data_IF_190247056049
#
_entry.id   IF_190247056049
#
_cell.length_a   1.000
_cell.length_b   1.000
_cell.length_c   1.000
_cell.angle_alpha   90.00
_cell.angle_beta   90.00
_cell.angle_gamma   90.00
#
_symmetry.space_group_name_H-M   'P 1'
#
loop_
_entity.id
_entity.type
_entity.pdbx_description
1 polymer ?
#
# COMPACT_ATOMS: atom_id res chain seq x y z
N UNK A 1 -59.45 -38.03 -30.33
CA UNK A 1 -58.76 -38.14 -29.03
C UNK A 1 -57.89 -37.99 -29.61
N UNK A 2 -57.06 -37.13 -29.67
CA UNK A 2 -55.64 -37.72 -29.47
C UNK A 2 -54.59 -35.86 -28.90
N UNK A 3 -54.29 -36.37 -27.25
CA UNK A 3 -53.63 -35.21 -26.34
C UNK A 3 -52.07 -35.22 -26.67
N UNK A 4 -51.94 -34.07 -27.12
CA UNK A 4 -50.68 -33.50 -27.61
C UNK A 4 -49.62 -32.95 -25.70
N UNK A 5 -49.21 -34.18 -25.31
CA UNK A 5 -48.11 -33.81 -23.58
C UNK A 5 -47.54 -32.44 -24.27
N UNK A 6 -47.80 -31.16 -23.82
CA UNK A 6 -46.39 -30.31 -23.44
C UNK A 6 -45.68 -31.41 -22.58
N UNK A 7 -44.32 -31.14 -22.63
CA UNK A 7 -43.34 -31.75 -21.65
C UNK A 7 -42.47 -30.57 -21.70
N UNK A 8 -43.03 -29.39 -20.66
CA UNK A 8 -41.83 -28.60 -20.52
C UNK A 8 -40.90 -29.02 -19.39
N UNK A 9 -39.38 -29.32 -20.44
CA UNK A 9 -38.36 -29.64 -19.77
C UNK A 9 -37.75 -28.39 -18.85
N UNK A 10 -37.91 -28.39 -17.96
CA UNK A 10 -37.13 -27.10 -17.42
C UNK A 10 -35.69 -27.53 -17.18
N UNK A 11 -35.06 -27.39 -17.74
CA UNK A 11 -33.34 -27.86 -18.08
C UNK A 11 -32.77 -26.59 -16.76
N UNK A 12 -32.50 -26.99 -15.96
CA UNK A 12 -32.06 -26.43 -15.03
C UNK A 12 -30.34 -25.84 -15.55
N UNK A 13 -30.11 -24.99 -15.63
CA UNK A 13 -28.68 -24.59 -16.46
C UNK A 13 -27.83 -24.60 -15.15
N UNK A 14 -26.90 -25.44 -14.91
CA UNK A 14 -25.35 -25.29 -13.99
C UNK A 14 -24.91 -24.28 -13.86
N UNK A 15 -25.62 -24.10 -12.69
CA UNK A 15 -24.96 -23.01 -12.26
C UNK A 15 -22.86 -22.71 -12.02
N UNK A 16 -23.20 -21.76 -13.13
CA UNK A 16 -21.61 -21.36 -13.40
C UNK A 16 -20.70 -21.15 -12.24
N UNK A 17 -19.40 -22.06 -12.34
CA UNK A 17 -18.60 -22.07 -10.98
C UNK A 17 -18.09 -20.15 -10.74
N UNK A 18 -18.09 -20.11 -9.72
CA UNK A 18 -18.01 -18.38 -9.41
C UNK A 18 -16.67 -17.99 -9.83
N UNK A 19 -17.00 -17.24 -10.73
CA UNK A 19 -15.56 -16.21 -11.26
C UNK A 19 -15.03 -15.44 -10.21
N UNK A 20 -13.67 -16.07 -10.20
CA UNK A 20 -12.23 -16.08 -9.13
C UNK A 20 -11.98 -16.37 -7.99
N UNK A 21 -10.61 -16.99 -8.52
CA UNK A 21 -9.93 -17.64 -6.63
C UNK A 21 -10.32 -16.45 -5.79
N UNK A 22 -10.47 -16.57 -4.63
CA UNK A 22 -10.45 -16.01 -3.39
C UNK A 22 -9.02 -15.24 -3.56
N UNK A 23 -8.65 -14.04 -3.12
CA UNK A 23 -7.39 -13.84 -2.84
C UNK A 23 -6.56 -14.35 -2.53
N UNK A 24 -5.46 -14.70 -2.23
CA UNK A 24 -4.40 -15.56 -1.91
C UNK A 24 -3.74 -14.96 -1.02
N UNK A 25 -4.03 -13.83 -0.34
CA UNK A 25 -4.29 -13.27 1.04
C UNK A 25 -5.38 -13.06 1.82
N UNK A 26 -5.66 -13.14 2.72
CA UNK A 26 -6.79 -12.97 3.27
C UNK A 26 -6.89 -11.68 4.00
N UNK A 27 -7.62 -10.85 4.23
CA UNK A 27 -7.98 -9.70 5.20
C UNK A 27 -7.58 -9.76 6.49
N UNK A 28 -7.67 -10.68 7.33
CA UNK A 28 -7.12 -11.03 8.81
C UNK A 28 -5.05 -11.06 8.85
N UNK A 29 -4.96 -11.57 7.30
CA UNK A 29 -3.35 -11.48 7.05
C UNK A 29 -3.07 -10.75 6.69
N UNK A 30 -3.58 -9.63 5.88
CA UNK A 30 -3.54 -8.17 5.38
C UNK A 30 -3.45 -7.34 6.62
N UNK A 31 -4.33 -7.36 7.47
CA UNK A 31 -4.52 -6.30 8.88
C UNK A 31 -3.32 -6.80 9.63
N UNK A 32 -2.82 -8.31 9.77
CA UNK A 32 -1.52 -8.73 10.79
C UNK A 32 -0.25 -8.04 9.95
N UNK A 33 0.02 -7.78 8.69
CA UNK A 33 1.05 -7.60 7.83
C UNK A 33 1.02 -5.43 8.28
N UNK A 34 -0.36 -4.98 8.00
CA UNK A 34 -0.53 -3.64 8.67
C UNK A 34 -0.17 -3.32 10.08
N UNK A 35 -0.59 -4.09 11.22
CA UNK A 35 -0.47 -3.89 12.46
C UNK A 35 1.56 -4.28 12.74
N UNK A 36 1.89 -5.49 11.84
CA UNK A 36 3.66 -5.81 12.15
C UNK A 36 4.33 -4.49 11.53
N UNK A 37 3.99 -4.23 10.65
CA UNK A 37 4.66 -2.39 9.93
C UNK A 37 4.47 -1.61 11.03
N UNK A 38 3.33 -1.04 11.57
CA UNK A 38 3.04 -0.18 12.24
C UNK A 38 3.64 0.14 13.38
N UNK A 39 3.49 -1.13 13.90
CA UNK A 39 4.49 -1.56 15.26
C UNK A 39 5.90 -1.11 15.22
N UNK A 40 6.36 -2.07 13.76
CA UNK A 40 7.78 -1.76 13.98
C UNK A 40 7.99 -0.17 13.35
N UNK A 41 7.31 0.51 13.14
CA UNK A 41 7.61 2.29 12.21
C UNK A 41 7.51 3.03 13.30
N UNK A 42 6.39 2.89 14.25
CA UNK A 42 6.35 3.72 15.58
C UNK A 42 7.32 3.39 16.70
N UNK A 43 8.44 2.36 16.58
CA UNK A 43 9.44 1.55 17.40
C UNK A 43 10.66 3.17 17.38
N UNK A 44 10.68 3.46 18.89
CA UNK A 44 12.08 4.10 19.02
C UNK A 44 13.40 3.61 17.86
N UNK A 45 13.78 4.32 17.66
CA UNK A 45 15.27 4.08 16.40
C UNK A 45 14.55 3.07 15.32
N UNK A 46 13.48 3.55 14.80
CA UNK A 46 12.90 2.61 13.28
C UNK A 46 13.38 2.90 12.19
N UNK A 47 13.54 2.27 11.68
CA UNK A 47 14.99 2.60 10.37
C UNK A 47 13.94 3.37 9.31
N UNK A 48 14.47 4.30 8.42
CA UNK A 48 14.07 5.17 7.46
C UNK A 48 13.49 3.81 5.98
N UNK A 49 13.96 3.33 5.85
CA UNK A 49 13.60 1.64 4.91
C UNK A 49 11.95 1.16 5.65
N UNK A 50 12.01 0.73 7.19
CA UNK A 50 10.86 0.49 7.64
C UNK A 50 9.34 1.56 7.80
N UNK A 51 9.73 2.90 7.98
CA UNK A 51 8.78 3.91 8.18
C UNK A 51 8.33 4.12 6.86
N UNK A 52 9.07 4.13 5.49
CA UNK A 52 8.88 4.45 4.43
C UNK A 52 7.33 3.31 3.70
N UNK A 53 8.16 1.97 4.46
CA UNK A 53 7.46 0.67 3.92
C UNK A 53 6.23 0.92 4.63
N UNK A 54 5.82 1.26 5.83
CA UNK A 54 4.61 1.22 6.35
C UNK A 54 3.47 2.23 6.10
N UNK A 55 4.01 3.49 5.90
CA UNK A 55 3.49 4.75 4.81
C UNK A 55 3.13 3.61 3.81
N UNK A 56 3.51 3.06 2.98
CA UNK A 56 2.89 2.70 1.79
C UNK A 56 1.93 1.58 1.97
N UNK A 57 1.99 0.70 2.92
CA UNK A 57 0.99 -0.31 3.35
C UNK A 57 -0.27 0.63 3.83
N UNK A 58 0.14 1.89 4.40
CA UNK A 58 -1.05 2.67 5.27
C UNK A 58 -1.82 3.02 4.48
N UNK A 59 -1.11 3.81 3.05
CA UNK A 59 -2.08 4.39 1.94
C UNK A 59 -2.67 3.79 1.28
N UNK A 60 -1.76 2.41 1.31
CA UNK A 60 -2.48 1.37 0.34
C UNK A 60 -3.96 0.62 0.55
N UNK A 61 -3.43 0.28 2.50
CA UNK A 61 -4.86 0.34 3.03
C UNK A 61 -6.13 1.37 3.22
N UNK A 62 -5.48 2.23 3.10
CA UNK A 62 -6.31 3.36 3.16
C UNK A 62 -7.39 3.84 1.84
N UNK A 63 -7.01 3.64 0.80
CA UNK A 63 -7.12 4.33 -0.64
C UNK A 63 -7.15 2.93 -1.46
N UNK A 64 -6.76 1.71 -1.81
CA UNK A 64 -6.93 0.56 -2.28
C UNK A 64 -5.78 1.15 -3.45
N UNK A 65 -4.79 2.21 -3.24
CA UNK A 65 -4.04 2.43 -4.41
C UNK A 65 -2.74 1.39 -5.25
N UNK A 66 -2.58 1.17 -6.48
CA UNK A 66 -1.34 1.06 -7.07
C UNK A 66 -0.16 1.72 -6.01
N UNK A 67 0.87 0.95 -6.79
CA UNK A 67 1.96 1.47 -6.44
C UNK A 67 2.60 2.77 -7.66
N UNK A 68 2.05 2.67 -8.66
CA UNK A 68 2.06 3.91 -9.29
C UNK A 68 0.74 4.94 -9.47
N UNK A 69 0.01 4.43 -8.90
CA UNK A 69 -1.06 5.81 -8.03
C UNK A 69 -0.29 6.52 -6.87
N UNK A 70 0.55 5.81 -5.93
CA UNK A 70 1.39 6.30 -4.93
C UNK A 70 2.45 6.88 -4.97
N UNK A 71 3.01 6.88 -6.41
CA UNK A 71 4.52 7.55 -6.39
C UNK A 71 3.86 8.76 -7.49
N UNK A 72 2.90 9.20 -7.38
CA UNK A 72 2.22 10.37 -8.09
C UNK A 72 1.99 11.05 -6.55
N UNK A 73 1.73 10.83 -5.78
CA UNK A 73 1.80 11.16 -4.37
C UNK A 73 2.95 12.62 -3.82
N UNK A 74 2.04 13.46 -3.71
CA UNK A 74 3.46 14.65 -3.40
C UNK A 74 3.03 14.94 -1.84
N UNK A 75 3.97 15.81 -1.42
CA UNK A 75 3.63 16.48 -0.20
C UNK A 75 2.19 17.11 -0.19
N UNK A 76 1.70 17.99 -1.05
CA UNK A 76 0.61 18.71 -1.12
C UNK A 76 -0.50 17.93 -1.45
N UNK A 77 -0.31 16.57 -1.39
CA UNK A 77 -1.67 15.28 -1.74
C UNK A 77 -1.96 15.26 -0.43
N UNK A 78 -1.52 15.36 0.51
CA UNK A 78 -1.88 15.54 2.37
C UNK A 78 -2.41 16.35 2.57
N UNK A 79 -3.70 16.36 3.61
CA UNK A 79 -4.20 17.09 4.60
C UNK A 79 -3.97 16.15 6.22
N UNK A 80 -3.20 16.69 6.90
CA UNK A 80 -3.27 15.64 8.20
C UNK A 80 -3.55 16.61 9.50
N UNK A 81 -4.48 17.44 8.96
CA UNK A 81 -5.07 18.24 10.00
C UNK A 81 -4.03 19.34 11.00
N UNK A 82 -4.35 19.82 12.27
CA UNK A 82 -3.01 20.53 13.07
C UNK A 82 -2.38 19.10 13.70
N UNK A 83 -1.31 19.85 14.32
CA UNK A 83 -0.63 18.65 15.09
C UNK A 83 -1.55 17.98 16.76
N UNK A 84 -2.72 18.77 16.96
CA UNK A 84 -3.57 18.27 17.72
C UNK A 84 -4.54 17.16 17.29
N UNK A 85 -4.61 17.38 16.00
CA UNK A 85 -5.91 16.47 15.44
C UNK A 85 -6.40 14.96 16.14
N UNK A 86 -7.40 14.92 16.47
CA UNK A 86 -7.63 13.55 16.75
C UNK A 86 -7.89 12.65 15.48
N UNK A 87 -7.35 11.05 15.73
CA UNK A 87 -7.85 10.10 14.79
C UNK A 87 -8.94 10.14 13.98
N UNK A 88 -8.62 10.54 12.95
CA UNK A 88 -10.30 10.49 12.19
C UNK A 88 -10.07 11.91 11.02
N UNK A 89 -9.12 13.55 11.43
CA UNK A 89 -8.68 14.15 10.71
C UNK A 89 -8.00 14.57 9.51
N UNK A 90 -7.16 13.28 9.25
CA UNK A 90 -6.46 13.18 8.06
C UNK A 90 -7.03 12.97 6.34
N UNK A 91 -6.48 13.24 5.17
CA UNK A 91 -6.76 12.74 4.12
C UNK A 91 -5.34 12.54 3.18
N UNK A 92 -5.90 11.98 1.96
CA UNK A 92 -4.88 11.91 0.85
C UNK A 92 -5.71 12.39 -0.20
N UNK A 93 -5.27 13.09 -1.08
CA UNK A 93 -5.66 12.77 -2.64
C UNK A 93 -4.85 11.65 -3.39
N UNK A 94 -5.76 10.54 -4.25
CA UNK A 94 -4.75 9.97 -5.26
C UNK A 94 -5.11 10.30 -6.54
N UNK A 95 -4.28 9.89 -7.59
CA UNK A 95 -4.86 9.96 -9.18
C UNK A 95 -4.68 8.38 -9.26
N UNK A 96 -6.23 7.84 -9.30
CA UNK A 96 -6.19 6.20 -9.59
C UNK A 96 -6.28 6.18 -11.28
N UNK A 97 -5.59 4.76 -11.58
CA UNK A 97 -5.71 4.52 -12.82
C UNK A 97 -5.02 5.09 -13.76
N UNK A 98 -5.26 4.81 -15.00
CA UNK A 98 -5.05 5.34 -16.20
C UNK A 98 -5.54 6.79 -16.64
N UNK A 99 -6.47 6.98 -15.73
CA UNK A 99 -7.09 8.33 -16.33
C UNK A 99 -6.88 9.40 -15.35
N UNK A 100 -6.17 9.22 -14.12
CA UNK A 100 -5.52 9.60 -13.22
C UNK A 100 -6.96 10.52 -12.11
N UNK A 101 -8.05 10.22 -11.96
CA UNK A 101 -9.15 10.20 -11.60
C UNK A 101 -8.62 10.56 -9.89
N UNK A 102 -8.58 11.76 -9.92
CA UNK A 102 -8.89 12.21 -8.43
C UNK A 102 -9.47 11.62 -7.28
N UNK A 103 -9.12 11.25 -6.55
CA UNK A 103 -10.18 10.69 -5.32
C UNK A 103 -9.53 10.99 -3.84
N UNK A 104 -10.45 11.92 -3.03
CA UNK A 104 -10.04 11.87 -1.57
C UNK A 104 -10.07 11.04 -0.72
N UNK A 105 -9.29 10.51 -0.03
CA UNK A 105 -9.56 9.17 1.25
C UNK A 105 -9.13 10.09 2.22
N UNK A 106 -9.80 9.60 3.17
CA UNK A 106 -10.06 9.22 4.75
C UNK A 106 -8.72 8.85 5.01
N UNK A 107 -7.94 9.19 6.12
CA UNK A 107 -6.65 8.62 7.19
C UNK A 107 -6.93 8.28 8.62
N UNK A 108 -7.30 7.34 8.63
CA UNK A 108 -7.12 6.56 10.33
C UNK A 108 -5.80 7.58 11.09
N UNK A 109 -6.28 7.40 12.59
CA UNK A 109 -4.67 7.97 13.58
C UNK A 109 -3.78 7.83 13.23
N UNK A 110 -3.79 6.36 13.23
CA UNK A 110 -2.43 5.25 12.71
C UNK A 110 -1.77 6.10 11.77
N UNK A 111 -2.65 6.11 10.38
CA UNK A 111 -1.70 6.43 9.27
C UNK A 111 -1.32 8.02 9.22
N UNK A 112 -1.91 8.59 10.03
CA UNK A 112 -1.77 9.74 10.38
C UNK A 112 -0.17 10.19 10.87
N UNK A 113 0.03 9.64 11.94
CA UNK A 113 0.87 9.55 12.67
C UNK A 113 1.82 8.82 11.92
N UNK A 114 2.06 7.93 11.53
CA UNK A 114 3.07 6.88 10.37
C UNK A 114 3.36 8.36 8.94
N UNK A 115 2.28 9.03 8.56
CA UNK A 115 3.02 9.98 7.83
C UNK A 115 3.43 11.30 8.57
N UNK A 116 3.57 11.49 9.67
CA UNK A 116 4.20 12.45 10.27
C UNK A 116 5.27 12.23 10.55
N UNK A 117 5.66 11.32 11.46
CA UNK A 117 6.73 10.21 11.19
C UNK A 117 7.53 10.27 10.11
N UNK A 118 6.98 9.97 8.75
CA UNK A 118 7.68 9.85 6.99
C UNK A 118 8.28 11.33 7.15
N UNK A 119 7.20 12.56 7.17
CA UNK A 119 7.60 13.79 6.80
C UNK A 119 8.69 14.16 7.74
N UNK A 120 9.09 13.67 8.60
CA UNK A 120 10.08 14.36 9.80
C UNK A 120 11.73 13.38 8.78
N UNK A 121 11.76 11.67 8.78
CA UNK A 121 12.28 11.42 8.18
C UNK A 121 12.66 11.80 6.67
N UNK A 122 11.47 12.32 5.89
CA UNK A 122 11.76 12.72 4.47
C UNK A 122 12.76 14.25 4.82
N UNK A 123 12.29 14.71 5.70
CA UNK A 123 13.06 16.22 6.07
C UNK A 123 14.54 16.08 6.20
N UNK A 124 14.90 15.03 7.11
CA UNK A 124 16.25 14.82 7.10
C UNK A 124 16.79 13.99 5.92
N UNK A 125 16.19 13.19 4.74
CA UNK A 125 16.88 12.93 3.65
C UNK A 125 16.95 14.13 2.99
N UNK A 126 16.34 15.12 2.81
CA UNK A 126 16.09 16.22 1.80
C UNK A 126 17.52 17.19 2.61
N UNK A 127 17.84 17.33 3.78
CA UNK A 127 18.40 18.13 4.44
C UNK A 127 19.84 18.55 3.84
N UNK A 128 20.46 17.62 3.00
CA UNK A 128 21.96 17.34 2.21
C UNK A 128 22.09 17.81 0.83
N UNK A 129 20.46 17.87 0.14
CA UNK A 129 20.62 17.64 -1.24
C UNK A 129 20.36 18.97 -1.56
N UNK A 130 21.11 19.78 -2.81
CA UNK A 130 21.59 20.80 -3.53
C UNK A 130 20.06 21.53 -3.94
N UNK A 131 19.78 22.47 -3.94
CA UNK A 131 18.49 22.90 -4.51
C UNK A 131 17.59 22.32 -3.84
N UNK A 132 16.15 22.91 -4.50
CA UNK A 132 15.10 22.15 -3.28
C UNK A 132 14.44 21.13 -3.44
N UNK A 133 14.09 20.60 -1.89
CA UNK A 133 13.59 19.56 -1.38
C UNK A 133 12.36 18.74 -2.99
N UNK A 134 12.55 17.71 -3.14
CA UNK A 134 11.40 17.43 -3.94
C UNK A 134 10.28 17.10 -3.57
N UNK A 135 9.69 17.19 -4.25
CA UNK A 135 8.03 17.28 -3.72
C UNK A 135 6.84 15.97 -3.51
N UNK A 136 7.55 14.80 -4.41
CA UNK A 136 7.08 13.94 -4.11
C UNK A 136 7.11 13.17 -2.79
N UNK A 137 6.03 12.34 -2.35
CA UNK A 137 6.18 11.71 -0.70
C UNK A 137 7.39 10.55 -0.40
N UNK A 138 7.01 9.70 -1.22
CA UNK A 138 8.04 8.99 -1.10
C UNK A 138 9.64 8.76 -2.02
N UNK A 139 10.67 8.66 -1.02
CA UNK A 139 11.68 9.20 -1.28
C UNK A 139 12.34 7.82 -1.37
N UNK A 140 14.03 8.13 -2.36
CA UNK A 140 15.13 6.66 -1.74
C UNK A 140 15.77 7.26 -0.16
N UNK A 141 15.76 5.64 0.61
CA UNK A 141 16.32 6.35 1.82
C UNK A 141 18.07 5.75 2.19
N UNK A 142 18.41 5.09 1.14
CA UNK A 142 19.57 4.53 0.70
C UNK A 142 20.40 5.12 -0.45
N UNK A 143 21.48 5.58 -0.60
CA UNK A 143 22.70 5.73 -1.82
C UNK A 143 22.20 4.61 -2.42
N UNK A 144 22.07 4.87 -4.03
CA UNK A 144 21.79 3.70 -4.67
C UNK A 144 22.92 4.05 -5.80
N UNK A 145 23.52 3.00 -6.73
CA UNK A 145 23.94 2.91 -7.81
C UNK A 145 22.90 2.71 -9.42
N UNK A 146 23.15 3.89 -9.85
CA UNK A 146 23.19 3.96 -11.21
C UNK A 146 24.24 3.79 -12.28
N UNK A 147 24.35 3.37 -13.05
CA UNK A 147 25.04 3.01 -14.32
C UNK A 147 26.69 3.36 -13.87
N UNK A 148 26.78 3.06 -12.65
CA UNK A 148 28.53 3.24 -12.29
C UNK A 148 28.36 4.97 -11.54
N UNK A 149 27.74 5.68 -10.95
CA UNK A 149 27.64 6.82 -9.91
C UNK A 149 26.22 6.03 -9.69
N UNK A 150 27.02 6.76 -7.77
CA UNK A 150 26.10 6.59 -6.78
C UNK A 150 25.46 8.12 -7.07
N UNK A 151 23.89 7.43 -6.74
CA UNK A 151 22.82 8.57 -6.72
C UNK A 151 22.48 8.57 -5.06
N UNK A 152 22.78 9.71 -4.45
CA UNK A 152 22.08 10.04 -3.12
C UNK A 152 20.92 9.77 -2.88
N UNK A 153 20.50 9.56 -1.61
CA UNK A 153 19.43 8.92 -1.23
C UNK A 153 18.86 10.43 -1.00
N UNK A 154 17.37 10.47 -0.77
CA UNK A 154 15.98 11.75 -1.03
C UNK A 154 15.65 12.12 -2.23
N UNK A 155 16.01 11.15 -3.04
CA UNK A 155 15.48 11.21 -4.62
C UNK A 155 14.16 10.83 -4.60
N UNK A 156 12.99 10.99 -5.53
CA UNK A 156 11.55 10.40 -5.44
C UNK A 156 11.99 8.81 -5.96
N UNK A 157 11.68 7.91 -5.46
CA UNK A 157 11.35 6.40 -5.23
C UNK A 157 10.94 5.53 -6.59
N UNK A 158 11.32 4.73 -7.36
CA UNK A 158 11.00 4.37 -8.95
C UNK A 158 9.82 3.31 -8.35
N UNK A 159 9.19 2.70 -8.98
CA UNK A 159 8.44 1.55 -8.99
C UNK A 159 9.30 0.38 -8.51
N UNK A 160 10.00 0.03 -9.16
CA UNK A 160 11.16 -0.60 -8.73
C UNK A 160 11.84 -1.06 -7.49
N UNK A 161 11.88 0.14 -6.88
CA UNK A 161 12.76 0.66 -5.65
C UNK A 161 11.28 0.11 -4.94
N UNK A 162 9.91 0.55 -4.66
CA UNK A 162 8.95 0.23 -4.17
C UNK A 162 9.02 -1.38 -4.28
N UNK A 163 9.04 -2.47 -5.47
CA UNK A 163 8.60 -3.79 -5.82
C UNK A 163 9.73 -4.61 -4.67
N UNK A 164 11.43 -3.68 -4.62
CA UNK A 164 12.35 -4.22 -3.82
C UNK A 164 12.28 -4.01 -2.03
N UNK A 165 11.54 -3.01 -2.05
CA UNK A 165 11.48 -2.96 -0.74
C UNK A 165 10.09 -3.81 0.06
N UNK A 166 9.26 -4.02 -0.72
CA UNK A 166 8.38 -5.26 -0.07
C UNK A 166 9.11 -6.29 -0.46
N UNK A 167 10.02 -6.93 -1.38
CA UNK A 167 10.31 -8.06 -1.76
C UNK A 167 11.16 -8.16 -0.35
N UNK A 168 11.89 -7.52 -0.20
CA UNK A 168 13.14 -7.38 1.15
C UNK A 168 12.72 -7.58 2.20
N UNK A 169 11.24 -7.15 2.71
CA UNK A 169 10.60 -7.22 4.24
C UNK A 169 9.92 -8.48 3.68
N UNK A 170 9.43 -8.97 2.71
CA UNK A 170 8.57 -10.16 2.75
C UNK A 170 9.85 -11.28 3.10
N UNK A 171 10.69 -11.21 2.73
CA UNK A 171 12.14 -12.51 2.62
C UNK A 171 12.34 -12.53 4.22
N UNK A 172 12.69 -11.60 4.37
CA UNK A 172 12.87 -11.44 6.37
C UNK A 172 11.91 -11.77 6.89
N UNK A 173 10.44 -11.38 6.98
CA UNK A 173 9.40 -11.76 7.48
C UNK A 173 9.01 -13.07 7.45
N UNK A 174 8.93 -13.57 6.66
CA UNK A 174 8.96 -15.61 5.94
C UNK A 174 10.29 -16.00 6.70
N UNK A 175 11.38 -15.22 6.62
CA UNK A 175 12.41 -15.98 7.48
C UNK A 175 12.24 -16.90 9.36
N UNK A 176 11.94 -14.82 9.32
CA UNK A 176 11.47 -14.73 10.80
C UNK A 176 10.17 -15.71 11.46
N UNK A 177 9.18 -16.49 10.41
CA UNK A 177 8.07 -16.71 10.78
C UNK A 177 7.92 -18.49 10.57
N UNK A 178 9.03 -18.47 9.64
CA UNK A 178 9.10 -20.19 9.29
C UNK A 178 8.05 -21.07 10.04
N UNK A 179 7.19 -21.97 9.15
CA UNK A 179 6.77 -23.00 10.33
C UNK A 179 5.75 -22.54 11.07
N UNK A 180 5.35 -20.67 11.78
CA UNK A 180 4.49 -20.29 12.43
C UNK A 180 3.43 -19.82 11.83
N UNK A 181 3.71 -19.40 10.42
CA UNK A 181 2.41 -18.57 9.66
C UNK A 181 2.95 -19.30 8.05
N UNK A 182 1.45 -19.52 7.58
CA UNK A 182 1.65 -19.28 5.98
C UNK A 182 2.60 -17.91 5.44
N UNK A 183 3.52 -18.27 4.52
CA UNK A 183 4.33 -17.33 3.78
C UNK A 183 3.47 -16.16 2.90
N UNK A 184 4.39 -14.98 3.66
CA UNK A 184 3.48 -13.87 2.73
C UNK A 184 4.16 -13.87 1.33
N UNK A 185 3.10 -13.30 0.36
CA UNK A 185 3.77 -13.41 -1.28
C UNK A 185 4.26 -12.11 -1.17
N UNK A 186 5.72 -12.36 -2.66
CA UNK A 186 6.51 -11.69 -3.04
C UNK A 186 6.05 -10.40 -3.68
N UNK A 187 4.53 -10.34 -4.10
CA UNK A 187 3.55 -9.35 -4.65
C UNK A 187 2.84 -8.87 -4.14
N UNK A 188 3.42 -7.44 -3.73
CA UNK A 188 2.60 -6.75 -2.87
C UNK A 188 1.24 -6.63 -3.33
N UNK A 189 0.69 -6.96 -4.58
CA UNK A 189 -0.74 -6.26 -5.10
C UNK A 189 -1.82 -7.69 -4.63
N UNK A 190 -0.79 -8.79 -4.58
CA UNK A 190 -1.74 -9.79 -3.75
C UNK A 190 -2.79 -9.39 -2.17
N UNK A 191 -1.16 -8.64 -1.23
CA UNK A 191 -1.50 -7.98 -0.23
C UNK A 191 -2.95 -6.79 -0.25
N UNK A 192 -2.87 -6.07 -1.33
CA UNK A 192 -3.44 -5.22 -1.78
C UNK A 192 -4.82 -5.15 -2.12
N UNK A 193 -5.20 -6.40 -2.72
CA UNK A 193 -6.27 -6.47 -2.94
C UNK A 193 -7.12 -7.30 -1.77
N UNK A 194 -6.54 -7.85 -0.73
CA UNK A 194 -7.42 -7.57 0.68
C UNK A 194 -7.92 -6.70 0.88
N UNK A 195 -7.47 -5.48 1.08
CA UNK A 195 -7.54 -4.16 1.09
C UNK A 195 -8.72 -3.63 0.03
N UNK A 196 -8.63 -3.42 -1.23
CA UNK A 196 -9.39 -3.08 -2.32
C UNK A 196 -10.77 -3.52 -2.52
N UNK A 197 -10.91 -4.63 -1.77
CA UNK A 197 -12.22 -5.61 -1.93
C UNK A 197 -13.31 -4.95 -0.96
N UNK A 198 -13.57 -3.66 -0.83
CA UNK A 198 -13.82 -2.68 0.22
C UNK A 198 -14.69 -2.30 -0.58
N UNK A 199 -16.22 -1.90 -0.16
CA UNK A 199 -16.77 -1.32 -0.99
C UNK A 199 -16.38 0.20 -0.12
N UNK A 200 -16.42 1.81 -0.47
CA UNK A 200 -16.30 2.87 0.22
C UNK A 200 -17.29 3.02 0.53
N UNK A 201 -17.69 2.53 2.12
CA UNK A 201 -19.05 3.25 3.12
C UNK A 201 -18.89 4.62 3.38
#
# INVERSE_FOLDING_TARGET
MDAQHDHLTTTTSPEAPARYPRPPVSLAEAETVWRDLAGAATAPGAKPETVRLAVIVALTRATGARYGDLLRCTVDSLDLGPEAARSGEGSVVVLHGKHRTPLEHRLDAGTVVLLRTWLEVRTELCADLEGSPPRALLLTVHHTHDQGTTVVSGLPITKQGLVLSWRRHVLRTNARWAGIRPPLPTRFEQVRRAWAGRPLE
#
